data_IF_512902383909
#
_entry.id   IF_512902383909
#
_cell.length_a   1.000
_cell.length_b   1.000
_cell.length_c   1.000
_cell.angle_alpha   90.00
_cell.angle_beta   90.00
_cell.angle_gamma   90.00
#
_symmetry.space_group_name_H-M   'P 1'
#
loop_
_entity.id
_entity.type
_entity.pdbx_description
1 polymer ?
#
# COMPACT_ATOMS: atom_id res chain seq x y z
N UNK A 1 8.25 39.04 -60.85
CA UNK A 1 7.68 39.05 -59.71
C UNK A 1 8.35 37.47 -59.16
N UNK A 2 8.23 36.21 -59.78
CA UNK A 2 8.66 35.13 -59.76
C UNK A 2 9.75 34.49 -58.76
N UNK A 3 11.28 35.41 -59.41
CA UNK A 3 12.64 34.79 -58.99
C UNK A 3 12.50 34.77 -57.41
N UNK A 4 11.93 36.15 -56.37
CA UNK A 4 11.84 36.34 -55.26
C UNK A 4 11.03 35.10 -54.28
N UNK A 5 10.57 34.16 -54.71
CA UNK A 5 9.74 33.25 -54.46
C UNK A 5 10.29 31.76 -53.98
N UNK A 6 11.27 31.52 -54.67
CA UNK A 6 11.93 30.43 -55.15
C UNK A 6 13.46 30.69 -53.68
N UNK A 7 14.10 32.17 -53.40
CA UNK A 7 14.45 31.70 -52.53
C UNK A 7 14.31 31.77 -51.04
N UNK A 8 13.12 32.20 -50.78
CA UNK A 8 12.20 32.01 -49.38
C UNK A 8 11.70 30.99 -49.06
N UNK A 9 11.25 29.95 -50.18
CA UNK A 9 11.00 28.67 -50.40
C UNK A 9 12.54 27.80 -49.79
N UNK A 10 13.70 27.97 -50.71
CA UNK A 10 14.80 27.15 -50.07
C UNK A 10 14.81 27.95 -48.77
N UNK A 11 15.06 28.97 -48.24
CA UNK A 11 15.53 29.32 -46.57
C UNK A 11 14.40 29.05 -45.98
N UNK A 12 13.40 28.85 -46.21
CA UNK A 12 12.03 27.80 -45.63
C UNK A 12 12.57 26.19 -45.13
N UNK A 13 12.97 25.88 -46.30
CA UNK A 13 13.74 24.52 -46.06
C UNK A 13 15.11 24.15 -45.58
N UNK A 14 15.85 25.12 -44.97
CA UNK A 14 17.16 25.65 -44.78
C UNK A 14 16.58 25.57 -43.22
N UNK A 15 15.76 26.55 -42.97
CA UNK A 15 15.72 26.58 -41.35
C UNK A 15 14.66 25.62 -40.77
N UNK A 16 14.26 24.63 -41.19
CA UNK A 16 13.90 23.90 -41.01
C UNK A 16 13.85 22.16 -40.66
N UNK A 17 15.14 22.18 -41.87
CA UNK A 17 16.48 21.29 -41.73
C UNK A 17 17.57 21.39 -40.61
N UNK A 18 17.45 22.95 -40.42
CA UNK A 18 18.52 23.21 -39.00
C UNK A 18 17.51 22.89 -37.88
N UNK A 19 16.51 23.40 -38.20
CA UNK A 19 15.43 23.35 -36.32
C UNK A 19 15.54 21.15 -36.15
N UNK A 20 15.25 20.29 -37.31
CA UNK A 20 14.96 19.12 -37.11
C UNK A 20 16.58 18.44 -36.36
N UNK A 21 17.57 19.19 -37.56
CA UNK A 21 18.94 18.72 -36.87
C UNK A 21 18.91 19.51 -35.56
N UNK A 22 19.04 20.14 -35.20
CA UNK A 22 19.21 20.94 -33.87
C UNK A 22 18.15 20.20 -32.73
N UNK A 23 16.94 20.25 -32.76
CA UNK A 23 15.79 19.35 -31.77
C UNK A 23 16.76 17.83 -31.88
N UNK A 24 17.34 16.78 -32.93
CA UNK A 24 17.72 15.56 -32.86
C UNK A 24 18.86 15.55 -32.48
N UNK A 25 19.64 16.61 -32.23
CA UNK A 25 20.81 16.97 -31.35
C UNK A 25 20.62 17.25 -29.72
N UNK A 26 19.59 18.34 -29.80
CA UNK A 26 19.28 18.18 -28.06
C UNK A 26 18.60 16.51 -27.43
N UNK A 27 17.22 16.25 -28.46
CA UNK A 27 17.07 14.89 -28.21
C UNK A 27 18.25 13.95 -27.57
N UNK A 28 19.31 13.73 -28.09
CA UNK A 28 20.54 13.07 -28.11
C UNK A 28 21.81 13.25 -27.22
N UNK A 29 21.65 14.72 -26.77
CA UNK A 29 22.62 15.12 -25.13
C UNK A 29 21.11 14.73 -24.33
N UNK A 30 19.91 15.13 -24.70
CA UNK A 30 19.06 15.25 -23.29
C UNK A 30 18.47 13.63 -22.79
N UNK A 31 19.15 12.41 -23.78
CA UNK A 31 19.30 11.04 -23.27
C UNK A 31 20.32 10.78 -22.51
N UNK A 32 21.53 11.54 -23.09
CA UNK A 32 22.54 11.16 -22.12
C UNK A 32 22.50 11.79 -21.12
N UNK A 33 22.26 13.00 -20.60
CA UNK A 33 22.01 13.43 -19.31
C UNK A 33 21.18 13.23 -18.56
N UNK A 34 20.39 12.15 -19.16
CA UNK A 34 19.23 11.52 -18.48
C UNK A 34 19.85 10.71 -17.18
N UNK A 35 20.63 10.20 -17.65
CA UNK A 35 21.27 8.97 -16.62
C UNK A 35 21.89 9.85 -15.80
N UNK A 36 23.01 10.57 -15.85
CA UNK A 36 23.44 11.81 -14.84
C UNK A 36 22.47 12.34 -13.76
N UNK A 37 21.32 12.83 -14.61
CA UNK A 37 19.98 13.48 -14.04
C UNK A 37 19.62 12.93 -12.80
N UNK A 38 19.12 11.37 -13.07
CA UNK A 38 18.22 10.22 -12.49
C UNK A 38 19.21 9.86 -11.51
N UNK A 39 20.83 9.96 -11.68
CA UNK A 39 21.64 9.63 -10.53
C UNK A 39 22.07 10.73 -9.51
N UNK A 40 21.56 11.72 -9.80
CA UNK A 40 22.02 13.26 -9.20
C UNK A 40 20.76 13.22 -8.04
N UNK A 41 19.20 12.97 -9.07
CA UNK A 41 18.60 12.55 -7.97
C UNK A 41 18.22 11.46 -7.05
N UNK A 42 18.86 10.32 -7.09
CA UNK A 42 19.19 9.28 -6.48
C UNK A 42 20.03 9.74 -5.40
N UNK A 43 21.11 10.27 -5.67
CA UNK A 43 21.72 11.03 -4.64
C UNK A 43 21.28 11.66 -4.04
N UNK A 44 20.08 12.65 -3.91
CA UNK A 44 19.33 14.18 -3.38
C UNK A 44 18.59 13.51 -2.51
N UNK A 45 17.87 11.94 -3.32
CA UNK A 45 16.93 11.41 -2.17
C UNK A 45 17.48 10.65 -1.46
N UNK A 46 18.79 10.04 -1.56
CA UNK A 46 19.64 9.23 -0.35
C UNK A 46 19.82 10.32 0.54
N UNK A 47 20.34 11.65 0.01
CA UNK A 47 21.00 12.74 1.50
C UNK A 47 19.48 12.82 2.08
N UNK A 48 18.44 13.07 1.84
CA UNK A 48 17.01 13.34 2.14
C UNK A 48 16.23 12.28 3.16
N UNK A 49 16.82 11.23 2.72
CA UNK A 49 15.98 10.11 3.28
C UNK A 49 16.00 9.99 4.97
N UNK A 50 16.52 10.62 5.76
CA UNK A 50 15.96 11.14 7.30
C UNK A 50 15.32 11.88 7.34
N UNK A 51 15.26 12.98 6.40
CA UNK A 51 13.81 13.70 6.29
C UNK A 51 12.60 13.34 5.70
N UNK A 52 13.00 12.58 4.97
CA UNK A 52 11.46 11.83 4.23
C UNK A 52 10.89 10.41 5.75
N UNK A 53 11.74 9.94 6.23
CA UNK A 53 11.50 9.33 7.45
C UNK A 53 10.89 10.46 8.61
N UNK A 54 11.74 10.97 8.53
CA UNK A 54 10.83 12.25 9.53
C UNK A 54 9.08 12.61 9.10
N UNK A 55 9.11 13.13 8.39
CA UNK A 55 7.66 12.88 7.33
C UNK A 55 7.09 12.39 7.34
N UNK A 56 7.43 10.74 7.23
CA UNK A 56 6.40 9.45 6.99
C UNK A 56 6.19 9.41 8.94
N UNK A 57 7.35 9.65 9.62
CA UNK A 57 6.58 9.48 11.08
C UNK A 57 5.72 10.53 11.39
N UNK A 58 6.02 11.51 11.34
CA UNK A 58 5.27 12.66 12.18
C UNK A 58 3.58 12.22 10.87
N UNK A 59 3.51 11.91 9.72
CA UNK A 59 1.96 11.74 9.44
C UNK A 59 1.75 10.41 9.57
N UNK A 60 2.27 9.59 10.61
CA UNK A 60 1.56 8.41 11.03
C UNK A 60 1.32 8.78 12.33
N UNK A 61 2.09 9.68 13.03
CA UNK A 61 1.87 10.12 14.47
C UNK A 61 0.90 11.66 14.74
N UNK A 62 0.39 11.75 13.59
CA UNK A 62 -0.63 13.22 13.55
C UNK A 62 -1.85 12.41 14.20
N UNK A 63 -2.26 11.48 14.23
CA UNK A 63 -4.17 10.68 14.77
C UNK A 63 -3.97 10.93 16.28
N UNK A 64 -2.94 10.02 16.23
CA UNK A 64 -2.12 9.65 17.95
C UNK A 64 -1.95 10.76 18.46
N UNK A 65 -0.88 11.94 18.09
CA UNK A 65 -0.56 12.75 18.61
C UNK A 65 -2.57 13.52 18.96
N UNK A 66 -3.25 13.91 17.77
CA UNK A 66 -4.28 14.91 17.97
C UNK A 66 -4.98 14.23 19.18
N UNK A 67 -5.02 13.10 19.43
CA UNK A 67 -6.12 12.05 20.10
C UNK A 67 -5.66 12.43 21.59
N UNK A 68 -4.30 12.57 21.84
CA UNK A 68 -3.89 12.74 23.29
C UNK A 68 -4.15 14.57 23.37
N UNK A 69 -3.63 15.28 22.62
CA UNK A 69 -3.54 16.50 22.72
C UNK A 69 -5.16 16.55 22.98
N UNK A 70 -6.59 16.74 22.04
CA UNK A 70 -7.40 16.96 22.29
C UNK A 70 -7.99 16.51 24.05
N UNK A 71 -7.79 14.81 23.86
CA UNK A 71 -8.63 14.39 25.07
C UNK A 71 -8.04 13.75 26.45
N UNK A 72 -6.46 14.43 26.49
CA UNK A 72 -5.93 14.13 27.66
C UNK A 72 -5.25 15.32 28.09
N UNK A 73 -4.75 15.67 27.16
CA UNK A 73 -3.72 16.98 28.04
C UNK A 73 -4.32 18.49 27.83
N UNK A 74 -5.19 18.95 26.78
CA UNK A 74 -6.21 19.83 26.80
C UNK A 74 -6.96 20.14 27.89
N UNK A 75 -7.94 19.44 28.47
CA UNK A 75 -9.04 19.27 29.45
C UNK A 75 -7.92 18.90 31.24
N UNK A 76 -7.23 18.69 30.63
CA UNK A 76 -5.76 18.54 32.47
C UNK A 76 -4.85 19.76 32.50
N UNK A 77 -4.34 20.48 31.44
CA UNK A 77 -3.87 22.12 31.13
C UNK A 77 -5.09 22.48 32.03
N UNK A 78 -6.08 22.84 31.01
CA UNK A 78 -7.84 23.40 31.63
C UNK A 78 -7.70 23.53 32.67
N UNK A 79 -7.56 21.74 33.04
CA UNK A 79 -7.77 22.16 34.78
C UNK A 79 -6.59 22.68 36.42
N UNK A 80 -5.24 22.67 35.72
CA UNK A 80 -4.28 22.98 36.46
C UNK A 80 -4.24 24.83 36.19
N UNK A 81 -4.99 25.18 35.12
CA UNK A 81 -4.96 26.54 34.28
C UNK A 81 -6.41 27.46 35.74
N UNK A 82 -6.89 26.47 35.82
CA UNK A 82 -8.62 26.95 36.82
C UNK A 82 -8.22 27.00 38.55
N UNK A 83 -7.28 26.10 38.75
CA UNK A 83 -6.87 25.36 40.33
C UNK A 83 -5.55 26.39 40.67
N UNK A 84 -4.53 26.48 39.83
CA UNK A 84 -3.53 27.49 39.46
C UNK A 84 -3.12 28.69 38.93
N UNK A 85 -4.38 29.72 38.42
CA UNK A 85 -3.69 30.53 37.75
C UNK A 85 -2.84 31.76 37.75
N UNK A 86 -1.75 31.70 38.94
CA UNK A 86 -0.03 32.23 38.87
C UNK A 86 0.98 31.11 37.50
N UNK A 87 -0.20 30.19 37.14
CA UNK A 87 0.81 29.34 36.15
C UNK A 87 0.06 29.10 34.89
N UNK A 88 0.19 30.49 34.27
CA UNK A 88 0.18 30.89 33.11
C UNK A 88 0.41 29.22 32.30
N UNK A 89 -0.13 28.31 32.53
CA UNK A 89 0.63 26.94 31.28
C UNK A 89 0.44 27.72 29.94
N UNK A 90 1.77 27.58 29.09
CA UNK A 90 1.27 28.32 27.95
C UNK A 90 0.44 27.07 26.94
N UNK A 91 -0.03 28.22 25.80
CA UNK A 91 -1.01 27.83 25.17
C UNK A 91 -0.27 26.40 23.93
N UNK A 92 0.97 25.77 24.20
CA UNK A 92 1.54 25.34 23.17
C UNK A 92 1.87 23.66 24.35
N UNK A 93 1.95 23.97 25.42
CA UNK A 93 1.86 23.16 26.84
C UNK A 93 1.48 21.67 26.31
N UNK A 94 0.23 22.17 25.76
CA UNK A 94 -0.91 20.24 25.41
C UNK A 94 -0.50 19.83 24.45
N UNK A 95 0.29 20.18 23.55
CA UNK A 95 0.88 19.85 22.22
C UNK A 95 1.95 19.29 22.38
N UNK A 96 2.86 19.75 23.24
CA UNK A 96 4.46 19.09 23.69
C UNK A 96 4.28 17.92 24.36
N UNK A 97 3.50 17.86 25.14
CA UNK A 97 2.98 16.68 26.13
C UNK A 97 2.69 15.34 24.99
N UNK A 98 1.50 15.93 24.22
CA UNK A 98 0.97 14.86 23.14
C UNK A 98 2.06 14.06 22.61
N UNK A 99 2.56 15.25 22.11
CA UNK A 99 3.46 14.63 20.83
C UNK A 99 4.51 14.03 21.56
N UNK A 100 4.91 14.36 22.69
CA UNK A 100 6.01 13.60 23.70
C UNK A 100 5.79 11.48 23.69
N UNK A 101 4.82 12.00 24.15
CA UNK A 101 3.71 11.10 24.48
C UNK A 101 3.22 9.84 22.99
N UNK A 102 3.03 10.54 21.67
CA UNK A 102 3.27 9.77 20.62
C UNK A 102 4.17 9.42 20.29
N UNK A 103 5.62 9.89 20.63
CA UNK A 103 6.70 9.05 20.22
C UNK A 103 7.15 8.06 21.27
N UNK A 104 7.02 8.19 22.52
CA UNK A 104 7.48 7.23 23.42
C UNK A 104 6.22 6.12 23.36
N UNK A 105 5.15 6.08 23.10
CA UNK A 105 4.00 5.22 22.75
C UNK A 105 4.81 4.27 21.01
N UNK A 106 4.90 5.03 20.02
CA UNK A 106 5.69 5.00 19.02
C UNK A 106 7.10 3.89 19.31
N UNK A 107 7.93 4.54 20.10
CA UNK A 107 8.88 3.75 20.41
C UNK A 107 8.56 2.54 21.59
N UNK A 108 7.70 2.23 22.37
CA UNK A 108 7.74 1.38 22.96
C UNK A 108 6.62 -0.11 22.25
N UNK A 109 5.98 0.36 21.63
CA UNK A 109 5.45 -0.14 20.36
C UNK A 109 5.73 -0.60 19.20
N UNK A 110 6.99 -0.32 19.00
CA UNK A 110 8.04 -0.93 17.96
C UNK A 110 8.97 -1.94 18.41
N UNK A 111 9.72 -1.09 19.76
CA UNK A 111 10.26 -1.78 21.05
C UNK A 111 9.62 -3.41 21.40
N UNK A 112 8.30 -3.13 21.78
CA UNK A 112 7.66 -4.62 22.44
C UNK A 112 7.58 -5.55 20.91
N UNK A 113 7.62 -4.97 19.34
CA UNK A 113 7.05 -5.65 18.51
C UNK A 113 8.14 -6.57 17.84
N UNK A 114 9.42 -5.61 18.12
CA UNK A 114 11.08 -6.22 17.94
C UNK A 114 11.38 -7.48 19.07
N UNK A 115 11.20 -7.30 20.28
CA UNK A 115 11.43 -7.63 21.82
C UNK A 115 10.08 -9.54 21.66
N UNK A 116 8.90 -8.99 21.39
CA UNK A 116 8.02 -10.55 20.64
C UNK A 116 8.46 -11.35 19.50
N UNK A 117 8.74 -10.10 18.54
CA UNK A 117 8.93 -11.26 17.38
C UNK A 117 10.07 -11.94 17.28
N UNK A 118 11.31 -10.98 17.44
CA UNK A 118 12.41 -11.73 17.02
C UNK A 118 13.26 -12.57 17.68
N UNK A 119 12.67 -13.14 19.59
CA UNK A 119 13.34 -14.04 19.74
C UNK A 119 12.29 -15.72 18.88
N UNK A 120 11.57 -15.13 18.65
CA UNK A 120 9.98 -16.63 18.23
C UNK A 120 10.83 -16.48 17.04
N UNK A 121 11.08 -15.73 15.77
CA UNK A 121 11.16 -15.79 14.98
C UNK A 121 12.62 -16.98 14.56
N UNK A 122 13.26 -16.63 15.91
CA UNK A 122 14.98 -17.00 16.25
C UNK A 122 14.81 -18.63 16.56
N UNK A 123 13.79 -19.11 17.41
CA UNK A 123 13.47 -20.02 18.35
C UNK A 123 12.73 -20.62 16.61
N UNK A 124 11.76 -20.45 16.05
CA UNK A 124 11.21 -21.16 15.23
C UNK A 124 12.03 -21.47 13.81
N UNK A 125 13.26 -20.83 13.88
CA UNK A 125 13.46 -20.80 12.44
C UNK A 125 14.60 -22.12 12.86
N UNK A 126 15.42 -22.00 14.06
CA UNK A 126 15.88 -23.18 15.08
C UNK A 126 15.05 -23.87 15.07
N UNK A 127 14.30 -24.22 15.55
CA UNK A 127 13.19 -25.40 15.70
C UNK A 127 13.42 -26.51 14.04
N UNK A 128 12.80 -25.54 13.25
CA UNK A 128 13.02 -25.83 11.89
C UNK A 128 14.18 -26.54 11.28
N UNK A 129 15.30 -26.10 11.14
CA UNK A 129 16.45 -26.39 10.77
C UNK A 129 16.61 -27.48 11.51
N UNK A 130 16.70 -28.10 12.56
CA UNK A 130 16.52 -29.05 13.94
C UNK A 130 15.87 -29.81 13.43
N UNK A 131 14.93 -30.17 13.49
CA UNK A 131 13.65 -30.60 13.27
C UNK A 131 13.38 -31.45 11.61
N UNK A 132 13.90 -30.22 10.94
CA UNK A 132 13.39 -30.93 9.43
C UNK A 132 13.37 -32.54 8.93
N UNK A 133 14.91 -33.08 9.06
CA UNK A 133 14.77 -34.42 8.73
C UNK A 133 13.84 -35.30 9.29
N UNK A 134 13.16 -35.01 10.89
CA UNK A 134 12.61 -35.58 11.16
C UNK A 134 10.81 -35.16 10.64
N UNK A 135 10.42 -34.43 10.20
CA UNK A 135 9.22 -33.45 9.65
C UNK A 135 9.40 -34.20 8.53
N UNK A 136 10.38 -34.50 7.39
CA UNK A 136 10.10 -35.01 6.14
C UNK A 136 10.03 -36.23 6.23
N UNK A 137 10.67 -37.15 7.06
CA UNK A 137 10.66 -38.64 7.45
C UNK A 137 8.65 -39.12 7.27
N UNK A 138 8.34 -37.90 8.92
CA UNK A 138 6.65 -37.90 8.90
C UNK A 138 5.66 -37.75 7.79
N UNK A 139 6.24 -36.73 7.45
CA UNK A 139 5.25 -36.09 5.79
C UNK A 139 5.38 -37.23 4.79
N UNK A 140 6.53 -38.12 4.69
CA UNK A 140 6.82 -38.85 4.11
C UNK A 140 5.94 -40.61 4.26
N UNK A 141 6.18 -41.01 5.54
CA UNK A 141 5.29 -41.47 6.27
C UNK A 141 3.77 -41.70 5.78
N UNK A 142 3.49 -40.15 5.94
CA UNK A 142 1.60 -40.22 5.93
C UNK A 142 1.31 -40.24 4.41
N UNK A 143 2.46 -39.87 3.14
CA UNK A 143 2.15 -40.10 2.05
C UNK A 143 1.80 -41.09 1.69
N UNK A 144 2.95 -42.23 1.94
CA UNK A 144 2.89 -43.58 1.73
C UNK A 144 1.65 -44.64 2.72
N UNK A 145 1.39 -43.75 3.80
CA UNK A 145 0.51 -44.65 4.47
C UNK A 145 -1.10 -44.49 3.36
N UNK A 146 -1.23 -43.00 3.03
CA UNK A 146 -2.54 -42.57 2.26
C UNK A 146 -2.82 -43.26 1.26
N UNK A 147 -1.73 -42.94 0.13
CA UNK A 147 -1.45 -43.03 -0.96
C UNK A 147 -1.40 -45.22 -1.37
N UNK A 148 -1.11 -45.82 -0.06
CA UNK A 148 -0.87 -47.16 -0.71
C UNK A 148 -1.92 -48.03 -1.57
N UNK A 149 -3.11 -48.03 -1.53
CA UNK A 149 -4.06 -48.38 -2.74
C UNK A 149 -3.68 -47.42 -3.88
N UNK A 150 -3.07 -46.82 -4.13
CA UNK A 150 -3.29 -45.91 -5.22
C UNK A 150 -1.25 -45.58 -5.49
N UNK A 151 -0.84 -46.82 -6.47
CA UNK A 151 0.58 -46.79 -6.35
C UNK A 151 1.00 -45.86 -7.46
N UNK A 152 0.33 -45.11 -8.64
CA UNK A 152 0.85 -44.12 -9.56
C UNK A 152 1.02 -43.31 -9.32
N UNK A 153 0.05 -42.64 -8.14
CA UNK A 153 -0.49 -41.30 -7.26
C UNK A 153 0.78 -41.24 -6.22
N UNK A 154 1.28 -42.23 -5.67
CA UNK A 154 2.45 -42.37 -4.44
C UNK A 154 3.12 -42.30 -4.95
N UNK A 155 3.58 -42.35 -6.81
CA UNK A 155 5.15 -42.16 -7.05
C UNK A 155 4.84 -40.56 -7.92
N UNK A 156 3.99 -40.31 -8.12
CA UNK A 156 3.92 -38.76 -8.24
C UNK A 156 3.96 -37.89 -7.22
N UNK A 157 3.32 -38.30 -6.02
CA UNK A 157 3.09 -37.42 -4.63
C UNK A 157 4.11 -37.43 -4.19
N UNK A 158 5.10 -38.78 -4.41
CA UNK A 158 6.44 -38.69 -3.84
C UNK A 158 7.64 -38.07 -4.33
N UNK A 159 7.65 -38.07 -5.85
CA UNK A 159 8.36 -37.36 -6.26
C UNK A 159 8.24 -36.05 -6.58
N UNK A 160 7.06 -35.54 -6.67
CA UNK A 160 6.63 -33.80 -5.84
C UNK A 160 7.08 -33.25 -4.86
N UNK A 161 6.64 -34.19 -3.52
CA UNK A 161 7.19 -34.27 -2.36
C UNK A 161 8.75 -33.63 -2.11
N UNK A 162 9.49 -34.90 -2.52
CA UNK A 162 10.99 -34.49 -2.78
C UNK A 162 11.48 -33.93 -3.60
N UNK A 163 11.08 -33.38 -4.76
CA UNK A 163 11.65 -32.09 -5.17
C UNK A 163 11.34 -31.10 -4.32
N UNK A 164 10.27 -30.71 -3.47
CA UNK A 164 9.89 -29.89 -2.77
C UNK A 164 10.97 -29.66 -1.55
N UNK A 165 11.18 -30.98 -0.89
CA UNK A 165 12.15 -31.29 0.62
C UNK A 165 13.52 -30.72 0.14
N UNK A 166 14.18 -31.05 -1.48
CA UNK A 166 14.85 -30.37 -1.95
C UNK A 166 15.03 -28.99 -1.93
N UNK A 167 13.79 -28.71 -2.45
CA UNK A 167 13.99 -26.82 -2.80
C UNK A 167 14.02 -26.19 -1.50
N UNK A 168 13.35 -26.99 -0.87
CA UNK A 168 13.11 -26.42 0.85
C UNK A 168 14.46 -25.97 1.36
N UNK A 169 15.09 -27.78 1.54
CA UNK A 169 16.02 -27.82 2.13
C UNK A 169 17.55 -26.57 1.45
N UNK A 170 17.74 -26.44 0.06
CA UNK A 170 18.43 -26.29 -0.88
C UNK A 170 18.19 -24.22 -0.06
N UNK A 171 16.93 -23.58 0.11
CA UNK A 171 16.62 -22.48 0.05
C UNK A 171 17.00 -22.97 1.63
N UNK A 172 16.49 -23.47 2.99
CA UNK A 172 17.13 -22.95 3.88
C UNK A 172 18.75 -23.16 4.17
N UNK A 173 19.38 -23.77 3.48
CA UNK A 173 20.89 -24.14 3.89
C UNK A 173 21.70 -23.04 3.19
N UNK A 174 21.19 -22.77 1.75
CA UNK A 174 21.70 -21.37 0.83
C UNK A 174 21.58 -20.12 0.88
N UNK A 175 20.27 -19.92 1.23
CA UNK A 175 19.68 -18.56 1.92
C UNK A 175 19.31 -17.86 2.84
N UNK A 176 18.60 -18.86 3.38
CA UNK A 176 18.28 -18.36 4.78
C UNK A 176 19.08 -18.52 5.77
N UNK A 177 19.60 -19.63 6.20
CA UNK A 177 20.81 -19.97 6.85
C UNK A 177 21.92 -18.53 6.85
N UNK A 178 22.33 -18.62 5.39
CA UNK A 178 23.79 -17.37 5.52
C UNK A 178 23.06 -15.66 5.77
N UNK A 179 21.64 -15.59 5.28
CA UNK A 179 21.04 -14.79 5.43
C UNK A 179 21.21 -14.51 7.25
N UNK A 180 20.87 -14.96 7.60
CA UNK A 180 20.34 -14.85 9.33
C UNK A 180 21.90 -14.74 9.75
N UNK A 181 22.97 -15.67 9.39
CA UNK A 181 23.98 -15.67 9.71
C UNK A 181 24.91 -14.32 9.32
N UNK A 182 24.29 -13.82 8.13
CA UNK A 182 24.87 -12.36 7.77
C UNK A 182 23.93 -11.20 8.77
N UNK A 183 22.85 -11.57 9.19
CA UNK A 183 22.20 -10.89 10.22
C UNK A 183 22.96 -10.66 11.06
N UNK A 184 22.97 -11.79 11.92
CA UNK A 184 23.81 -11.78 13.39
C UNK A 184 25.60 -11.17 13.44
N UNK A 185 26.00 -11.67 12.02
CA UNK A 185 27.45 -11.26 11.80
C UNK A 185 27.32 -9.85 11.19
N UNK A 186 26.31 -9.23 10.97
CA UNK A 186 26.17 -7.74 10.45
C UNK A 186 25.49 -7.13 11.97
N UNK A 187 25.04 -7.82 12.69
CA UNK A 187 24.50 -7.26 13.72
C UNK A 187 26.07 -6.82 14.70
N UNK A 188 26.87 -7.92 14.73
CA UNK A 188 28.27 -7.95 15.43
C UNK A 188 29.32 -6.68 13.94
N UNK A 189 29.49 -6.96 13.04
CA UNK A 189 30.18 -6.72 12.15
C UNK A 189 30.15 -5.06 11.31
N UNK A 190 28.19 -4.85 11.69
CA UNK A 190 27.55 -4.12 10.59
C UNK A 190 27.12 -2.57 11.88
N UNK A 191 27.98 -2.56 12.86
CA UNK A 191 28.16 -1.19 13.58
C UNK A 191 28.00 -0.31 12.87
N UNK A 192 28.59 0.12 11.36
CA UNK A 192 28.60 1.16 10.08
C UNK A 192 26.67 0.97 9.68
N UNK A 193 26.15 -0.21 9.45
CA UNK A 193 24.99 -0.40 8.92
C UNK A 193 23.90 -0.46 9.83
N UNK A 194 24.17 -0.29 10.94
CA UNK A 194 23.44 -0.45 12.07
C UNK A 194 23.27 1.25 12.56
N UNK A 195 24.56 1.80 12.05
CA UNK A 195 24.94 3.20 12.81
C UNK A 195 24.52 3.69 11.67
N UNK A 196 24.13 3.95 10.55
CA UNK A 196 23.70 4.37 9.52
C UNK A 196 22.12 4.35 9.28
N UNK A 197 21.24 3.15 10.08
CA UNK A 197 19.95 3.04 10.01
C UNK A 197 19.13 3.63 11.52
N UNK A 198 20.14 3.63 12.26
CA UNK A 198 20.13 4.04 13.25
C UNK A 198 19.89 5.79 13.31
N UNK A 199 21.07 6.32 12.32
CA UNK A 199 21.17 7.41 11.98
C UNK A 199 19.86 8.43 11.49
N UNK A 200 19.46 7.49 10.59
CA UNK A 200 18.33 7.63 9.65
C UNK A 200 17.10 7.99 10.39
N UNK A 201 16.99 6.74 11.39
CA UNK A 201 15.55 6.52 12.24
C UNK A 201 16.01 7.97 13.37
N UNK A 202 17.50 7.82 14.17
CA UNK A 202 17.20 9.42 15.01
C UNK A 202 16.93 10.56 14.29
N UNK A 203 17.77 10.93 13.25
CA UNK A 203 17.77 12.22 12.88
C UNK A 203 15.62 11.96 11.95
N UNK A 204 15.21 11.04 11.91
CA UNK A 204 14.21 11.18 11.39
C UNK A 204 12.72 11.56 13.02
N UNK A 205 13.34 10.93 13.54
CA UNK A 205 12.70 11.11 15.05
C UNK A 205 12.71 12.19 15.42
N UNK A 206 13.88 12.83 15.85
CA UNK A 206 13.96 14.69 15.35
C UNK A 206 13.21 15.02 14.78
N UNK A 207 13.17 14.99 13.37
CA UNK A 207 12.91 15.79 12.31
C UNK A 207 11.06 15.49 12.55
N UNK A 208 10.47 14.37 12.74
CA UNK A 208 9.11 14.46 13.17
C UNK A 208 9.09 15.23 14.34
N UNK A 209 9.56 15.32 15.35
CA UNK A 209 9.07 15.94 16.82
C UNK A 209 8.80 17.53 16.05
N UNK A 210 10.22 18.23 15.26
CA UNK A 210 10.49 18.97 14.85
C UNK A 210 9.27 19.89 13.64
N UNK A 211 9.11 18.87 12.71
CA UNK A 211 7.36 19.03 12.17
C UNK A 211 6.24 19.01 12.84
N UNK A 212 6.18 18.36 13.56
CA UNK A 212 4.98 18.13 14.75
C UNK A 212 4.89 19.38 15.44
N UNK A 213 5.92 19.94 16.02
CA UNK A 213 5.50 20.77 16.77
C UNK A 213 5.43 22.39 16.10
N UNK A 214 5.90 22.33 15.05
CA UNK A 214 5.78 23.51 13.91
C UNK A 214 4.77 23.40 12.49
N UNK A 215 3.86 22.58 12.99
CA UNK A 215 3.20 22.34 12.15
C UNK A 215 2.28 23.07 11.49
N UNK A 216 1.78 24.05 13.17
CA UNK A 216 1.11 25.57 12.37
C UNK A 216 2.12 26.34 11.55
N UNK A 217 3.10 27.11 12.11
CA UNK A 217 3.83 27.61 11.42
C UNK A 217 4.18 27.28 10.17
N UNK A 218 4.84 26.03 9.76
CA UNK A 218 4.61 25.52 7.95
C UNK A 218 3.27 25.49 6.93
N UNK A 219 2.31 25.07 7.96
CA UNK A 219 0.95 25.46 7.22
C UNK A 219 0.95 26.85 6.70
N UNK A 220 1.12 27.84 7.32
CA UNK A 220 0.91 29.18 7.45
C UNK A 220 1.89 29.56 6.32
N UNK A 221 3.51 29.22 6.34
CA UNK A 221 4.24 29.34 5.39
C UNK A 221 3.35 29.57 4.21
N UNK A 222 3.43 27.72 4.00
CA UNK A 222 2.58 27.32 2.72
C UNK A 222 1.69 27.96 2.15
N UNK A 223 0.88 28.77 2.73
CA UNK A 223 -0.58 29.11 2.23
C UNK A 223 0.12 30.34 1.99
N UNK A 224 0.77 31.12 2.39
CA UNK A 224 1.44 32.56 2.55
C UNK A 224 2.43 32.68 1.21
N UNK A 225 2.81 31.06 0.71
CA UNK A 225 3.57 30.89 -0.60
C UNK A 225 2.32 30.69 -1.84
N UNK A 226 1.33 29.96 -1.28
CA UNK A 226 0.50 29.68 -2.56
C UNK A 226 -0.39 30.67 -2.71
N UNK A 227 -0.67 31.73 -1.98
CA UNK A 227 -1.24 32.75 -2.22
C UNK A 227 -0.67 33.99 -3.16
N UNK A 228 0.61 33.84 -2.98
CA UNK A 228 1.61 34.81 -3.67
C UNK A 228 2.09 34.55 -4.91
N UNK A 229 1.51 32.99 -5.21
CA UNK A 229 1.75 32.47 -6.95
C UNK A 229 0.48 32.90 -7.39
N UNK A 230 -0.20 32.22 -7.00
CA UNK A 230 -2.05 32.34 -7.51
C UNK A 230 -2.71 33.01 -7.38
N UNK A 231 -3.77 33.36 -8.16
CA UNK A 231 -4.64 34.28 -7.23
C UNK A 231 -6.09 33.41 -6.27
N UNK A 232 -6.48 34.15 -5.45
CA UNK A 232 -7.23 33.65 -4.01
C UNK A 232 -8.16 32.61 -4.80
N UNK A 233 -9.08 32.83 -5.75
CA UNK A 233 -9.99 31.64 -6.66
C UNK A 233 -8.97 30.52 -6.91
N UNK A 234 -7.79 30.24 -7.36
CA UNK A 234 -7.07 29.12 -7.72
C UNK A 234 -6.68 28.37 -6.63
N UNK A 235 -5.80 29.20 -5.76
CA UNK A 235 -5.48 28.66 -4.03
C UNK A 235 -6.52 28.17 -3.47
N UNK A 236 -7.48 28.55 -3.24
CA UNK A 236 -8.73 28.15 -2.42
C UNK A 236 -8.74 26.80 -3.16
N UNK A 237 -9.06 26.35 -4.57
CA UNK A 237 -9.21 25.31 -5.31
C UNK A 237 -7.79 24.36 -5.08
N UNK A 238 -6.55 24.74 -4.95
CA UNK A 238 -5.64 23.77 -4.59
C UNK A 238 -5.47 23.47 -3.17
N UNK A 239 -5.62 23.96 -2.41
CA UNK A 239 -6.12 24.38 -0.77
C UNK A 239 -7.22 22.89 -0.51
N UNK A 240 -8.29 22.98 -1.04
CA UNK A 240 -9.29 22.58 -1.63
C UNK A 240 -8.47 20.71 -1.46
N UNK A 241 -8.32 20.82 -2.70
CA UNK A 241 -7.48 19.37 -3.47
C UNK A 241 -6.57 18.82 -2.13
N UNK A 242 -5.25 19.72 -1.87
CA UNK A 242 -4.92 19.15 -0.82
C UNK A 242 -5.22 18.92 0.51
N UNK A 243 -6.12 19.47 0.87
CA UNK A 243 -7.18 18.87 2.04
C UNK A 243 -7.94 17.60 1.96
N UNK A 244 -8.57 17.53 0.12
CA UNK A 244 -8.91 16.14 0.15
C UNK A 244 -8.22 14.70 0.12
N UNK A 245 -7.06 15.55 -0.54
CA UNK A 245 -5.63 13.96 -0.93
C UNK A 245 -5.12 13.92 1.04
N UNK A 246 -5.02 14.89 1.54
CA UNK A 246 -4.74 14.28 3.46
C UNK A 246 -5.64 13.49 3.77
N UNK A 247 -7.12 13.90 3.68
CA UNK A 247 -8.14 13.23 4.25
C UNK A 247 -8.20 11.43 3.59
N UNK A 248 -7.56 11.58 2.45
CA UNK A 248 -7.92 10.30 1.92
C UNK A 248 -6.64 9.32 2.08
N UNK A 249 -5.59 10.08 1.91
CA UNK A 249 -4.47 9.36 2.64
C UNK A 249 -4.19 9.04 4.18
N UNK A 250 -4.75 9.59 5.21
CA UNK A 250 -5.09 9.79 6.44
C UNK A 250 -5.66 8.90 6.68
N UNK A 251 -6.72 8.69 6.10
CA UNK A 251 -7.72 7.72 6.34
C UNK A 251 -7.53 6.55 5.98
N UNK A 252 -7.02 6.42 4.86
CA UNK A 252 -6.52 5.31 4.09
C UNK A 252 -5.58 4.34 5.17
N UNK A 253 -4.33 4.90 5.72
CA UNK A 253 -3.28 4.58 5.67
C UNK A 253 -3.69 4.52 7.57
N UNK A 254 -4.64 5.40 7.92
CA UNK A 254 -4.36 5.07 9.76
C UNK A 254 -5.77 3.71 9.68
N UNK A 255 -6.52 3.70 8.75
CA UNK A 255 -8.15 2.37 8.75
C UNK A 255 -7.24 1.13 8.05
N UNK A 256 -5.78 1.20 7.80
CA UNK A 256 -5.15 0.06 7.40
C UNK A 256 -4.22 -0.53 8.35
N UNK A 257 -3.80 0.28 8.51
CA UNK A 257 -2.77 0.00 10.39
C UNK A 257 -3.98 -0.63 11.21
N UNK A 258 -4.75 0.00 11.61
CA UNK A 258 -6.06 -0.49 12.53
C UNK A 258 -6.44 -1.73 12.05
N UNK A 259 -6.56 -1.86 10.72
CA UNK A 259 -7.46 -3.01 10.45
C UNK A 259 -6.14 -4.38 10.45
N UNK A 260 -5.36 -3.88 10.02
CA UNK A 260 -3.77 -5.33 10.28
C UNK A 260 -3.52 -5.46 11.66
N UNK A 261 -3.61 -4.55 12.52
CA UNK A 261 -3.53 -4.95 13.96
C UNK A 261 -4.48 -5.42 14.52
N UNK A 262 -5.89 -5.87 14.10
CA UNK A 262 -7.12 -6.33 14.30
C UNK A 262 -6.95 -7.28 14.10
N UNK A 263 -6.63 -7.54 12.65
CA UNK A 263 -6.31 -9.61 12.04
C UNK A 263 -4.85 -10.13 12.64
N UNK A 264 -4.41 -9.38 12.83
CA UNK A 264 -3.40 -9.80 13.84
C UNK A 264 -3.67 -10.43 14.83
N UNK A 265 -4.23 -9.62 15.46
CA UNK A 265 -4.90 -10.03 17.15
C UNK A 265 -5.83 -11.55 16.91
N UNK A 266 -6.80 -10.95 16.00
CA UNK A 266 -7.64 -11.98 15.14
C UNK A 266 -7.04 -13.69 14.94
N UNK A 267 -5.86 -13.34 14.17
CA UNK A 267 -4.72 -14.52 14.16
C UNK A 267 -4.40 -15.22 15.14
N UNK A 268 -3.79 -14.32 15.66
CA UNK A 268 -3.34 -15.06 16.90
C UNK A 268 -4.11 -15.79 18.09
N UNK A 269 -5.40 -15.19 18.50
CA UNK A 269 -6.41 -15.97 19.18
C UNK A 269 -6.57 -17.19 18.58
N UNK A 270 -6.95 -17.13 17.08
CA UNK A 270 -7.41 -18.32 16.62
C UNK A 270 -6.47 -19.56 16.67
N UNK A 271 -5.37 -19.61 16.19
CA UNK A 271 -3.86 -19.89 16.37
C UNK A 271 -3.90 -20.57 17.44
N UNK A 272 -3.59 -19.63 19.12
CA UNK A 272 -3.96 -20.12 20.17
C UNK A 272 -4.65 -21.03 20.24
N UNK A 273 -6.25 -21.01 20.46
CA UNK A 273 -7.79 -21.87 20.24
C UNK A 273 -7.38 -23.05 20.07
N UNK A 274 -7.04 -23.16 18.57
CA UNK A 274 -6.53 -24.09 17.68
C UNK A 274 -4.99 -24.88 18.08
N UNK A 275 -4.58 -24.88 18.65
CA UNK A 275 -3.35 -25.34 19.26
C UNK A 275 -2.35 -25.33 18.42
N UNK A 276 -2.17 -24.19 17.16
CA UNK A 276 -1.37 -24.22 15.99
C UNK A 276 0.33 -23.67 16.72
N UNK A 277 1.20 -24.98 15.65
CA UNK A 277 2.69 -24.10 16.39
C UNK A 277 2.65 -22.72 15.43
N UNK A 278 4.11 -22.57 15.93
CA UNK A 278 3.84 -20.82 16.33
C UNK A 278 3.27 -19.37 16.29
N UNK A 279 1.87 -19.71 16.81
CA UNK A 279 0.95 -19.09 16.59
C UNK A 279 1.51 -17.19 16.81
N UNK A 280 2.29 -16.66 17.41
CA UNK A 280 2.43 -15.83 17.51
C UNK A 280 3.34 -14.99 16.00
N UNK A 281 4.18 -16.12 16.07
CA UNK A 281 4.91 -15.58 14.25
C UNK A 281 4.00 -15.95 13.43
N UNK A 282 3.14 -16.63 13.15
CA UNK A 282 2.34 -16.70 12.08
C UNK A 282 1.07 -15.51 12.43
N UNK A 283 0.62 -14.76 13.25
CA UNK A 283 -0.29 -13.67 13.45
C UNK A 283 0.88 -12.52 13.29
N UNK A 284 1.77 -12.18 13.78
CA UNK A 284 2.51 -10.98 13.03
C UNK A 284 3.01 -11.39 11.74
N UNK A 285 3.04 -12.27 10.95
CA UNK A 285 3.30 -12.14 9.50
C UNK A 285 1.64 -12.10 9.01
N UNK A 286 0.48 -12.72 9.22
CA UNK A 286 -0.46 -12.56 8.30
C UNK A 286 -0.65 -10.94 8.73
N UNK A 287 -0.75 -10.55 10.11
CA UNK A 287 -1.01 -8.72 9.93
C UNK A 287 -0.12 -7.96 9.78
N UNK A 288 1.16 -8.10 9.76
CA UNK A 288 1.82 -7.38 9.23
C UNK A 288 1.63 -7.01 7.36
N UNK A 289 1.64 -8.17 6.54
CA UNK A 289 1.18 -8.55 5.39
C UNK A 289 0.29 -8.18 4.94
N UNK A 290 -0.97 -8.21 5.88
CA UNK A 290 -2.23 -7.36 5.57
C UNK A 290 -2.06 -6.04 5.41
N UNK A 291 -1.43 -5.08 5.98
CA UNK A 291 -0.97 -3.63 5.39
C UNK A 291 -1.26 -3.79 4.14
N UNK A 292 -0.95 -4.36 3.13
CA UNK A 292 -1.57 -4.57 1.66
C UNK A 292 -2.38 -5.17 1.15
N UNK A 293 -3.35 -4.07 0.82
CA UNK A 293 -4.31 -4.57 0.04
C UNK A 293 -4.83 -5.96 -0.57
N UNK A 294 -5.27 -6.62 -0.84
CA UNK A 294 -5.38 -7.87 -1.79
C UNK A 294 -4.74 -8.99 -1.53
N UNK A 295 -3.12 -8.34 -1.64
CA UNK A 295 -2.00 -9.42 -1.70
C UNK A 295 -1.39 -9.97 -0.42
N UNK A 296 -1.80 -8.69 0.47
CA UNK A 296 -1.38 -9.19 2.24
C UNK A 296 -1.94 -10.61 2.50
N UNK A 297 -3.23 -10.66 2.85
CA UNK A 297 -3.42 -12.01 3.40
C UNK A 297 -2.64 -13.15 2.55
N UNK A 298 -2.57 -13.47 1.15
CA UNK A 298 -2.04 -14.48 0.57
C UNK A 298 -0.20 -14.26 0.80
N UNK A 299 0.58 -13.16 0.73
CA UNK A 299 1.84 -13.37 1.08
C UNK A 299 2.20 -13.84 2.69
N UNK A 300 0.78 -13.43 3.56
CA UNK A 300 1.20 -14.11 5.03
C UNK A 300 0.52 -15.33 5.18
N UNK A 301 -0.20 -15.63 4.44
CA UNK A 301 -0.90 -16.96 4.84
C UNK A 301 -0.29 -18.42 3.90
N UNK A 302 0.56 -18.43 2.87
CA UNK A 302 1.16 -18.60 2.20
C UNK A 302 2.78 -19.71 2.61
N UNK A 303 3.68 -18.58 3.05
CA UNK A 303 4.37 -18.50 4.18
C UNK A 303 4.26 -19.47 5.14
N UNK A 304 3.07 -19.06 5.84
CA UNK A 304 2.88 -19.30 7.56
C UNK A 304 1.97 -20.72 7.40
N UNK A 305 1.23 -21.24 6.20
CA UNK A 305 0.75 -22.86 5.91
C UNK A 305 2.39 -23.29 5.49
N UNK A 306 3.23 -22.64 4.74
CA UNK A 306 3.99 -23.99 4.49
C UNK A 306 4.95 -24.35 5.82
N UNK A 307 4.96 -23.32 6.94
CA UNK A 307 5.64 -23.40 8.33
C UNK A 307 4.97 -24.76 9.43
N UNK A 308 3.26 -24.48 9.26
CA UNK A 308 2.50 -25.33 9.91
C UNK A 308 2.73 -26.86 9.15
N UNK A 309 3.16 -26.98 7.73
CA UNK A 309 2.76 -28.03 6.63
C UNK A 309 4.29 -28.86 7.22
N UNK A 310 5.48 -28.19 7.70
CA UNK A 310 6.28 -29.00 7.86
C UNK A 310 5.86 -29.76 9.01
N UNK A 311 5.57 -29.02 10.19
CA UNK A 311 5.71 -29.71 11.55
C UNK A 311 3.74 -30.64 11.59
N UNK A 312 3.20 -30.16 10.96
CA UNK A 312 1.63 -31.24 10.72
C UNK A 312 0.78 -30.54 10.01
N UNK A 313 0.96 -31.90 8.91
CA UNK A 313 -0.08 -31.50 7.52
C UNK A 313 -1.93 -31.27 7.86
N UNK A 314 -2.25 -31.85 9.15
CA UNK A 314 -3.69 -31.82 9.99
C UNK A 314 -4.08 -30.58 9.93
N UNK A 315 -3.00 -30.00 11.09
CA UNK A 315 -3.37 -28.77 11.38
C UNK A 315 -2.89 -27.48 10.13
N UNK A 316 -2.05 -27.75 9.35
CA UNK A 316 -1.85 -27.03 7.65
C UNK A 316 -3.02 -26.85 7.38
N UNK A 317 -4.15 -27.89 7.41
CA UNK A 317 -5.32 -27.78 6.22
C UNK A 317 -6.51 -27.11 7.31
N UNK A 318 -6.40 -27.39 8.88
CA UNK A 318 -6.96 -26.09 9.63
C UNK A 318 -6.94 -25.19 9.57
N UNK A 319 -5.40 -24.43 9.47
CA UNK A 319 -5.15 -23.02 9.09
C UNK A 319 -5.71 -22.55 8.41
N UNK A 320 -5.30 -23.27 6.70
CA UNK A 320 -5.65 -22.66 5.68
C UNK A 320 -7.68 -22.30 5.71
N UNK A 321 -8.31 -23.26 6.37
CA UNK A 321 -9.55 -23.11 6.51
C UNK A 321 -9.69 -22.11 7.71
N UNK A 322 -9.12 -22.07 8.67
CA UNK A 322 -9.29 -20.75 9.49
C UNK A 322 -8.99 -19.29 8.73
N UNK A 323 -7.60 -19.26 7.79
CA UNK A 323 -7.46 -18.18 7.48
C UNK A 323 -8.29 -17.78 6.21
N UNK A 324 -8.79 -18.68 5.79
CA UNK A 324 -10.09 -18.24 4.76
C UNK A 324 -10.83 -17.53 5.61
N UNK A 325 -11.33 -18.44 6.35
CA UNK A 325 -12.70 -17.57 7.45
C UNK A 325 -12.40 -16.57 7.68
N UNK A 326 -11.28 -16.50 8.36
CA UNK A 326 -10.76 -14.84 8.83
C UNK A 326 -10.79 -13.89 7.98
N UNK A 327 -10.15 -14.32 6.49
CA UNK A 327 -10.27 -13.08 4.95
C UNK A 327 -11.40 -13.07 4.97
N UNK A 328 -12.34 -13.89 4.94
CA UNK A 328 -13.86 -13.77 4.70
C UNK A 328 -14.57 -12.48 5.86
N UNK A 329 -14.29 -13.07 7.21
CA UNK A 329 -14.29 -11.94 8.45
C UNK A 329 -13.61 -10.26 7.54
N UNK A 330 -12.51 -10.16 7.34
CA UNK A 330 -11.76 -9.15 6.95
C UNK A 330 -12.52 -8.63 6.00
N UNK A 331 -12.92 -9.12 4.86
CA UNK A 331 -13.61 -8.28 3.83
C UNK A 331 -14.93 -8.33 3.83
N UNK A 332 -15.73 -8.84 4.12
CA UNK A 332 -16.77 -8.52 4.31
C UNK A 332 -17.30 -7.95 5.73
N UNK A 333 -16.66 -7.44 6.60
CA UNK A 333 -17.17 -6.92 8.25
C UNK A 333 -16.04 -6.10 8.37
N UNK A 334 -14.61 -6.28 8.80
CA UNK A 334 -13.80 -5.12 9.47
C UNK A 334 -13.25 -4.17 8.44
N UNK A 335 -12.76 -4.36 7.51
CA UNK A 335 -12.84 -3.88 6.05
C UNK A 335 -13.78 -2.50 6.27
N UNK A 336 -15.22 -3.57 5.71
CA UNK A 336 -15.98 -1.72 5.32
C UNK A 336 -16.25 -1.13 6.27
N UNK A 337 -16.46 -1.63 7.56
CA UNK A 337 -16.01 -0.86 8.47
C UNK A 337 -15.87 0.32 9.43
N UNK A 338 -14.08 -0.21 8.78
CA UNK A 338 -12.90 0.15 9.34
C UNK A 338 -12.60 1.41 8.31
N UNK A 339 -12.64 1.30 7.22
CA UNK A 339 -12.06 1.79 5.82
C UNK A 339 -13.67 3.04 5.62
N UNK A 340 -14.53 1.88 5.69
CA UNK A 340 -15.67 2.97 5.57
C UNK A 340 -16.27 3.11 3.51
N UNK A 341 -16.93 4.39 3.57
CA UNK A 341 -16.74 4.68 2.35
C UNK A 341 -15.57 5.56 1.96
N UNK A 342 -14.79 5.43 2.88
CA UNK A 342 -13.30 6.80 2.47
C UNK A 342 -13.16 6.20 1.28
N UNK A 343 -13.36 5.16 0.49
CA UNK A 343 -12.30 5.05 -0.76
C UNK A 343 -13.04 5.39 -2.08
N UNK A 344 -14.22 4.63 -1.94
CA UNK A 344 -15.19 5.59 -2.72
C UNK A 344 -14.56 5.11 -4.29
N UNK A 345 -14.04 3.89 -4.60
CA UNK A 345 -14.02 3.44 -5.94
C UNK A 345 -14.42 2.26 -5.96
N UNK A 346 -14.46 1.16 -6.74
CA UNK A 346 -14.96 -0.32 -7.08
C UNK A 346 -13.59 -1.23 -6.51
N UNK A 347 -13.34 -2.15 -6.10
CA UNK A 347 -12.34 -3.14 -6.07
C UNK A 347 -11.50 -3.43 -6.87
N UNK A 348 -12.17 -3.45 -8.56
CA UNK A 348 -11.28 -3.28 -9.96
C UNK A 348 -10.09 -2.23 -9.75
N UNK A 349 -10.63 -1.42 -9.99
CA UNK A 349 -9.70 0.21 -9.68
C UNK A 349 -8.71 -0.05 -8.46
N UNK A 350 -9.25 -0.53 -7.12
CA UNK A 350 -8.26 -1.01 -5.88
C UNK A 350 -7.21 -1.92 -6.60
N UNK A 351 -7.64 -2.84 -7.25
CA UNK A 351 -6.50 -4.04 -7.61
C UNK A 351 -5.45 -3.22 -8.83
N UNK A 352 -5.97 -2.54 -9.79
CA UNK A 352 -5.67 -1.63 -10.72
C UNK A 352 -4.55 -1.30 -10.05
N UNK A 353 -4.96 -0.11 -9.25
CA UNK A 353 -3.97 0.99 -8.61
C UNK A 353 -2.80 0.21 -8.06
N UNK A 354 -2.91 -1.11 -7.44
CA UNK A 354 -2.04 -1.85 -6.88
C UNK A 354 -1.02 -2.42 -7.02
N UNK A 355 -1.44 -2.93 -8.90
CA UNK A 355 -0.68 -3.61 -9.81
C UNK A 355 0.18 -2.46 -10.37
N UNK A 356 -0.41 -1.11 -10.72
CA UNK A 356 0.37 -0.53 -11.44
C UNK A 356 1.79 0.49 -10.68
N UNK A 357 1.32 0.95 -9.43
CA UNK A 357 2.08 1.59 -8.13
C UNK A 357 2.96 0.48 -8.25
N UNK A 358 2.46 -0.59 -7.63
CA UNK A 358 3.25 -1.45 -7.10
C UNK A 358 4.50 -1.83 -8.09
N UNK A 359 4.22 -2.17 -9.38
CA UNK A 359 4.93 -2.12 -10.55
C UNK A 359 6.08 -1.12 -11.03
N UNK A 360 5.48 0.64 -10.75
CA UNK A 360 6.49 1.10 -10.42
C UNK A 360 7.46 1.32 -9.22
N UNK A 361 6.73 1.24 -8.39
CA UNK A 361 7.60 1.88 -7.14
C UNK A 361 7.45 0.57 -5.86
N UNK A 362 7.32 -0.42 -6.21
CA UNK A 362 7.21 -1.85 -5.00
C UNK A 362 6.42 -1.45 -4.22
N UNK A 363 6.93 -2.08 -2.87
CA UNK A 363 6.26 -2.15 -1.88
C UNK A 363 5.07 -0.67 -1.21
N UNK A 364 6.18 0.07 -1.72
CA UNK A 364 5.53 1.48 -1.12
C UNK A 364 4.16 2.15 -2.24
N UNK A 365 4.56 1.55 -2.90
CA UNK A 365 3.69 1.68 -4.31
C UNK A 365 2.26 0.89 -4.01
N UNK A 366 2.70 -0.35 -3.46
CA UNK A 366 1.16 -1.63 -3.69
C UNK A 366 0.49 -0.86 -1.69
N UNK A 367 1.41 -0.16 -1.16
CA UNK A 367 0.89 0.38 -0.15
C UNK A 367 -0.32 1.72 0.09
N UNK A 368 0.61 2.77 -1.09
CA UNK A 368 0.42 4.10 -1.35
C UNK A 368 -0.22 3.82 -2.49
N UNK A 369 -0.68 3.83 -3.36
CA UNK A 369 -0.97 3.32 -4.55
C UNK A 369 -2.87 3.96 -4.67
N UNK A 370 -3.29 2.58 -3.66
CA UNK A 370 -4.92 3.01 -3.68
C UNK A 370 -5.06 4.70 -3.33
N UNK A 371 -4.56 5.34 -2.03
CA UNK A 371 -5.18 6.87 -1.80
C UNK A 371 -4.71 7.60 -3.27
N UNK A 372 -3.71 6.83 -3.67
CA UNK A 372 -3.08 8.13 -4.79
C UNK A 372 -4.27 8.06 -5.45
N UNK A 373 -4.34 6.74 -6.66
CA UNK A 373 -5.16 7.09 -7.19
C UNK A 373 -7.03 7.19 -7.09
N UNK A 374 -7.06 7.08 -6.07
CA UNK A 374 -8.60 7.35 -5.55
C UNK A 374 -8.29 9.08 -5.87
N UNK A 375 -7.18 9.68 -5.21
CA UNK A 375 -7.00 11.19 -5.50
C UNK A 375 -7.19 11.73 -7.28
N UNK A 376 -6.31 10.87 -7.70
CA UNK A 376 -6.61 10.70 -9.54
C UNK A 376 -7.86 10.71 -9.92
N UNK A 377 -8.12 9.64 -9.48
CA UNK A 377 -9.94 8.95 -10.28
C UNK A 377 -10.75 10.52 -10.03
N UNK A 378 -10.74 10.88 -8.79
CA UNK A 378 -11.88 11.99 -8.43
C UNK A 378 -11.86 13.33 -9.19
N UNK A 379 -10.14 13.64 -9.12
CA UNK A 379 -9.87 14.55 -10.08
C UNK A 379 -10.34 14.34 -11.26
N UNK A 380 -9.84 13.39 -11.91
CA UNK A 380 -10.41 13.23 -13.13
C UNK A 380 -11.99 13.27 -13.48
N UNK A 381 -12.38 12.71 -12.63
CA UNK A 381 -14.00 12.76 -11.99
C UNK A 381 -14.68 13.82 -12.04
N UNK A 382 -14.15 15.29 -11.30
CA UNK A 382 -14.69 16.47 -11.00
C UNK A 382 -14.22 17.47 -12.56
N UNK A 383 -13.02 17.02 -13.27
CA UNK A 383 -12.87 17.74 -14.52
C UNK A 383 -14.13 17.20 -15.69
N UNK A 384 -14.25 16.07 -15.73
CA UNK A 384 -15.47 15.38 -16.59
C UNK A 384 -16.95 15.72 -16.28
N UNK A 385 -17.14 16.04 -14.85
CA UNK A 385 -18.58 16.61 -14.47
C UNK A 385 -18.35 17.84 -14.79
N UNK A 386 -16.94 18.87 -14.47
CA UNK A 386 -17.57 19.85 -15.10
C UNK A 386 -17.88 20.68 -16.16
N UNK A 387 -16.77 19.80 -17.23
CA UNK A 387 -17.46 19.60 -18.62
C UNK A 387 -18.65 18.95 -19.11
N UNK A 388 -19.20 18.09 -18.68
CA UNK A 388 -20.57 17.60 -18.61
C UNK A 388 -21.90 18.99 -18.60
N UNK A 389 -21.35 19.39 -17.12
CA UNK A 389 -22.06 20.50 -16.42
C UNK A 389 -22.29 21.62 -17.60
N UNK A 390 -20.99 22.10 -18.18
CA UNK A 390 -21.29 22.83 -19.35
C UNK A 390 -22.05 23.01 -20.41
N UNK A 391 -22.00 21.57 -20.74
CA UNK A 391 -22.75 20.95 -22.02
C UNK A 391 -24.38 20.87 -21.47
N UNK A 392 -25.13 20.97 -20.21
CA UNK A 392 -26.48 20.84 -20.13
C UNK A 392 -26.35 19.10 -19.91
N UNK A 393 -25.07 18.20 -19.77
CA UNK A 393 -25.43 16.58 -20.12
C UNK A 393 -25.57 16.45 -18.45
N UNK A 394 -25.99 15.36 -17.88
CA UNK A 394 -26.08 14.36 -17.02
C UNK A 394 -24.65 14.22 -16.02
N UNK A 395 -24.49 14.38 -15.13
CA UNK A 395 -23.57 13.92 -14.96
C UNK A 395 -23.29 12.59 -14.05
N UNK A 396 -24.66 11.79 -13.69
CA UNK A 396 -24.36 10.49 -13.40
C UNK A 396 -24.29 9.33 -14.34
N UNK A 397 -23.54 8.41 -13.99
CA UNK A 397 -22.96 7.18 -15.13
C UNK A 397 -23.91 6.49 -15.57
N UNK A 398 -25.19 6.33 -14.50
CA UNK A 398 -25.76 5.35 -14.94
C UNK A 398 -27.08 6.26 -16.14
N UNK A 399 -27.23 7.19 -16.27
CA UNK A 399 -27.62 7.87 -17.51
C UNK A 399 -26.92 7.70 -19.18
N UNK A 400 -25.84 6.86 -18.97
CA UNK A 400 -24.91 6.63 -19.94
C UNK A 400 -24.87 4.59 -20.09
N UNK A 401 -25.41 3.96 -18.91
CA UNK A 401 -25.55 3.07 -19.17
C UNK A 401 -25.77 2.34 -20.52
N UNK A 402 -27.34 2.57 -20.80
CA UNK A 402 -28.12 2.24 -21.85
C UNK A 402 -28.00 3.46 -23.35
N UNK A 403 -27.12 4.07 -23.16
CA UNK A 403 -27.08 5.01 -24.34
C UNK A 403 -26.56 4.56 -25.35
N UNK A 404 -26.51 4.81 -26.59
CA UNK A 404 -26.51 4.99 -28.01
C UNK A 404 -25.90 5.59 -28.42
N UNK A 405 -26.64 6.85 -28.24
CA UNK A 405 -25.70 8.14 -28.67
C UNK A 405 -26.66 9.46 -27.84
N UNK A 406 -26.10 10.77 -27.93
CA UNK A 406 -26.32 12.13 -27.57
C UNK A 406 -26.52 12.70 -28.97
N UNK A 407 -28.01 13.03 -29.20
CA UNK A 407 -28.46 13.84 -30.63
C UNK A 407 -27.49 15.22 -30.28
N UNK A 408 -26.75 15.60 -31.42
CA UNK A 408 -26.33 16.48 -31.33
C UNK A 408 -27.15 17.95 -31.79
N UNK A 409 -28.28 18.19 -32.02
CA UNK A 409 -29.05 19.23 -32.10
C UNK A 409 -29.99 19.51 -30.78
N UNK A 410 -30.67 18.63 -30.36
CA UNK A 410 -31.56 18.41 -29.17
C UNK A 410 -30.95 18.26 -27.72
N UNK A 411 -29.81 17.67 -27.66
CA UNK A 411 -28.71 17.40 -26.11
C UNK A 411 -29.27 16.31 -25.94
N UNK A 412 -30.88 15.44 -26.32
CA UNK A 412 -31.05 14.33 -25.81
C UNK A 412 -30.49 12.55 -25.52
N UNK A 413 -30.46 12.48 -24.45
CA UNK A 413 -29.92 10.43 -24.72
C UNK A 413 -31.06 9.79 -25.34
N UNK A 414 -30.37 9.36 -26.64
CA UNK A 414 -30.56 8.56 -27.24
C UNK A 414 -30.48 7.40 -26.73
N UNK A 415 -31.40 6.18 -26.04
CA UNK A 415 -31.13 4.80 -25.84
C UNK A 415 -31.16 3.64 -26.40
N UNK A 416 -29.87 2.45 -26.35
CA UNK A 416 -29.51 1.60 -27.26
C UNK A 416 -31.38 0.89 -27.61
N UNK A 417 -32.26 0.90 -29.21
CA UNK A 417 -32.79 -0.39 -29.23
C UNK A 417 -32.58 -1.57 -28.30
N UNK A 418 -33.23 -1.99 -27.26
CA UNK A 418 -33.26 -3.07 -27.52
C UNK A 418 -34.08 -4.03 -28.63
N UNK A 419 -33.09 -4.92 -29.06
CA UNK A 419 -33.70 -5.89 -30.25
C UNK A 419 -34.23 -7.15 -29.31
N UNK A 420 -35.64 -6.73 -29.96
CA UNK A 420 -36.22 -7.90 -29.50
C UNK A 420 -35.72 -9.15 -29.92
N UNK A 421 -35.36 -10.71 -29.25
CA UNK A 421 -35.12 -11.72 -29.91
C UNK A 421 -36.33 -11.99 -30.73
N UNK A 422 -35.27 -12.01 -31.68
CA UNK A 422 -36.46 -12.67 -33.19
C UNK A 422 -37.27 -13.87 -32.57
N UNK A 423 -38.76 -13.83 -32.75
CA UNK A 423 -39.80 -14.83 -32.36
C UNK A 423 -39.57 -15.87 -33.60
N UNK A 424 -38.88 -16.78 -32.51
CA UNK A 424 -38.77 -17.98 -33.31
C UNK A 424 -40.05 -18.50 -34.13
N UNK A 425 -40.58 -18.33 -35.26
CA UNK A 425 -41.37 -18.31 -36.12
C UNK A 425 -41.41 -20.14 -36.15
N UNK A 426 -42.72 -20.97 -34.78
CA UNK A 426 -42.24 -22.21 -35.00
C UNK A 426 -43.12 -22.51 -36.33
N UNK A 427 -42.35 -23.01 -37.21
CA UNK A 427 -42.62 -24.12 -38.53
C UNK A 427 -43.27 -24.65 -37.74
N UNK A 428 -45.18 -25.00 -37.61
CA UNK A 428 -45.96 -26.39 -37.84
C UNK A 428 -45.48 -27.11 -39.16
N UNK A 429 -45.13 -27.79 -38.82
CA UNK A 429 -45.41 -29.01 -39.93
C UNK A 429 -46.37 -29.56 -40.30
N UNK A 430 -46.86 -29.38 -41.40
CA UNK A 430 -48.09 -30.05 -41.83
C UNK A 430 -47.08 -30.57 -42.53
N UNK A 431 -47.22 -32.29 -41.82
CA UNK A 431 -47.18 -33.69 -42.54
C UNK A 431 -48.21 -34.50 -42.09
N UNK A 432 -49.52 -34.42 -42.75
CA UNK A 432 -50.19 -35.49 -43.17
C UNK A 432 -50.55 -35.71 -44.31
N UNK A 433 -49.76 -36.91 -44.54
CA UNK A 433 -50.62 -38.19 -45.46
C UNK A 433 -48.73 -39.45 -45.18
#
# INVERSE_FOLDING_TARGET
MERKNKYSQYIGWGVTAFAVIAAGVLFYFGIDYMGKLIDALGKLLSILSPFIWGLVISYLLIPSMTLYERKLFKPLVARINKTKPRLKTGTKLPRVLALILAEIVMLLLIAALFYLIVPQVYDSISAIITNSPSYFDSAYSAIDNLLKDYPEIEQYATKIFGNLTDALTKWTTNTLLPSMESVVTNITSGVFYVLKGLYNVVIGIIVSVYILYNKKPFIAHYRKILYSIFSPARAKRIMSALRFADKTFMGFISGKLLDSAIIGVLCYIGCVILKMPYALLISVIVGVTNIIPFFGPFIGAIPSALLILLVDPKMCLWFVIFVFILQQLDGNVIGPKILGTSIGINGFWVLFSIVIFGGIFGFWGMLLGVPAFVIIYTALEMVVNRKLKKRDLPIDAESYMNLDYIDPETLELVPKRRVKPAEKTEAKQENKK
#
